data_IF_286786343885
#
_entry.id   IF_286786343885
#
_cell.length_a   1.000
_cell.length_b   1.000
_cell.length_c   1.000
_cell.angle_alpha   90.00
_cell.angle_beta   90.00
_cell.angle_gamma   90.00
#
_symmetry.space_group_name_H-M   'P 1'
#
loop_
_entity.id
_entity.type
_entity.pdbx_description
1 polymer ?
#
# COMPACT_ATOMS: atom_id res chain seq x y z
N UNK A 1 8.97 3.35 -2.74
CA UNK A 1 8.29 2.51 -2.11
C UNK A 1 6.41 3.35 -1.68
N UNK A 2 6.18 2.38 -2.24
CA UNK A 2 4.07 2.74 -1.54
C UNK A 2 3.86 1.04 -1.78
N UNK A 3 2.25 1.48 -1.46
CA UNK A 3 1.25 0.26 -1.25
C UNK A 3 -0.17 1.07 -1.25
N UNK A 4 -1.02 -0.62 -2.72
CA UNK A 4 -2.31 -0.39 -2.53
C UNK A 4 -2.82 -0.57 -1.51
N UNK A 5 -4.24 -0.58 -1.10
CA UNK A 5 -4.68 -1.70 -0.11
C UNK A 5 -6.50 -1.69 -0.87
N UNK A 6 -7.21 -2.06 0.31
CA UNK A 6 -8.50 -3.08 -0.53
C UNK A 6 -9.30 -1.40 -0.62
N UNK A 7 -9.76 -1.65 -1.75
CA UNK A 7 -10.87 0.04 -1.91
C UNK A 7 -11.74 -0.42 -1.01
N UNK A 8 -12.21 -1.15 -0.48
CA UNK A 8 -13.25 -0.93 1.00
C UNK A 8 -12.92 -0.12 1.92
N UNK A 9 -11.87 0.58 1.98
CA UNK A 9 -11.22 1.57 2.90
C UNK A 9 -11.50 3.00 2.34
N UNK A 10 -11.70 3.18 0.83
CA UNK A 10 -11.48 4.18 -0.19
C UNK A 10 -12.91 5.11 0.08
N UNK A 11 -13.16 6.24 -0.16
CA UNK A 11 -14.46 6.75 -0.17
C UNK A 11 -14.78 6.60 -2.01
N UNK A 12 -16.02 5.78 -1.74
CA UNK A 12 -16.92 5.49 -3.17
C UNK A 12 -16.93 6.77 -4.00
N UNK A 13 -16.96 7.85 -3.59
CA UNK A 13 -17.02 9.42 -4.55
C UNK A 13 -15.39 9.85 -4.81
N UNK A 14 -14.06 9.07 -3.89
CA UNK A 14 -12.69 9.75 -3.87
C UNK A 14 -12.38 9.86 -5.53
N UNK A 15 -11.90 11.30 -5.92
CA UNK A 15 -11.34 11.65 -6.90
C UNK A 15 -9.76 10.96 -6.81
N UNK A 16 -9.53 10.83 -8.43
CA UNK A 16 -7.73 10.36 -8.66
C UNK A 16 -7.07 11.55 -9.40
N UNK A 17 -6.76 13.01 -8.61
CA UNK A 17 -6.34 14.43 -9.20
C UNK A 17 -4.70 13.52 -9.86
N UNK A 18 -4.28 14.38 -10.62
CA UNK A 18 -2.64 14.38 -10.64
C UNK A 18 -1.64 14.51 -9.57
N UNK A 19 -0.98 13.83 -8.93
CA UNK A 19 -0.16 14.51 -7.77
C UNK A 19 0.62 15.52 -8.08
N UNK A 20 1.58 16.23 -7.06
CA UNK A 20 2.65 17.01 -7.09
C UNK A 20 3.40 16.03 -7.28
N UNK A 21 3.66 14.65 -6.95
CA UNK A 21 5.05 14.00 -7.28
C UNK A 21 5.54 14.40 -8.49
N UNK A 22 6.87 14.10 -8.37
CA UNK A 22 7.89 14.05 -9.85
C UNK A 22 7.21 13.36 -11.00
N UNK A 23 6.63 12.52 -11.19
CA UNK A 23 6.17 11.96 -12.20
C UNK A 23 5.05 11.63 -12.40
N UNK A 24 3.91 12.75 -11.88
CA UNK A 24 3.27 12.99 -11.88
C UNK A 24 1.53 12.00 -12.07
N UNK A 25 1.87 11.33 -10.97
CA UNK A 25 1.01 9.88 -10.70
C UNK A 25 -0.62 10.28 -10.50
N UNK A 26 -1.43 9.56 -10.70
CA UNK A 26 -2.82 10.24 -9.98
C UNK A 26 -2.82 9.60 -8.27
N UNK A 27 -3.06 10.13 -7.64
CA UNK A 27 -3.47 9.74 -6.40
C UNK A 27 -4.44 10.17 -5.90
N UNK A 28 -5.72 9.16 -5.05
CA UNK A 28 -6.96 9.95 -4.92
C UNK A 28 -6.64 10.68 -3.53
N UNK A 29 -7.35 11.81 -4.17
CA UNK A 29 -8.04 12.81 -2.39
C UNK A 29 -8.93 12.49 -1.51
N UNK A 30 -7.93 11.12 -0.68
CA UNK A 30 -9.19 10.10 0.26
C UNK A 30 -8.02 10.28 1.43
N UNK A 31 -8.81 10.63 2.80
CA UNK A 31 -8.00 10.02 3.61
C UNK A 31 -6.77 9.18 4.32
N UNK A 32 -7.21 7.91 3.17
CA UNK A 32 -6.38 6.69 3.09
C UNK A 32 -5.28 7.42 2.31
N UNK A 33 -5.05 7.97 1.21
CA UNK A 33 -4.08 8.12 0.38
C UNK A 33 -3.44 9.70 1.25
N UNK A 34 -3.86 10.35 1.66
CA UNK A 34 -3.41 11.79 1.92
C UNK A 34 -2.48 11.75 3.86
N UNK A 35 -2.97 10.61 3.89
CA UNK A 35 -2.92 10.98 5.73
C UNK A 35 -2.26 9.22 6.09
N UNK A 36 -2.45 8.45 5.62
CA UNK A 36 -2.41 7.01 5.88
C UNK A 36 -1.57 6.42 5.35
N UNK A 37 -0.25 5.71 5.83
CA UNK A 37 0.05 4.47 5.87
C UNK A 37 0.20 3.42 6.45
N UNK A 38 0.59 2.05 5.84
CA UNK A 38 0.93 0.84 5.87
C UNK A 38 1.98 0.51 6.92
N UNK A 39 2.10 0.08 8.13
CA UNK A 39 2.99 -0.70 8.80
C UNK A 39 2.71 -2.25 8.23
N UNK A 40 3.67 -2.91 7.93
CA UNK A 40 3.76 -4.34 7.87
C UNK A 40 4.62 -4.75 8.49
N UNK A 41 4.64 -5.67 9.42
CA UNK A 41 5.56 -6.54 9.90
C UNK A 41 5.18 -8.13 9.48
N UNK A 42 6.88 -8.52 8.62
CA UNK A 42 7.33 -9.96 8.30
C UNK A 42 8.53 -10.65 8.49
N UNK A 43 8.39 -11.58 8.94
CA UNK A 43 9.75 -12.67 9.10
C UNK A 43 10.67 -11.71 9.73
N UNK A 44 10.21 -10.51 11.08
CA UNK A 44 10.88 -10.40 11.94
C UNK A 44 11.02 -8.46 11.58
N UNK A 45 10.87 -8.32 10.15
CA UNK A 45 11.35 -6.70 9.59
C UNK A 45 10.02 -6.03 9.60
N UNK A 46 9.82 -5.13 9.57
CA UNK A 46 8.91 -3.61 9.71
C UNK A 46 9.18 -2.77 9.11
N UNK A 47 8.12 -2.46 7.67
CA UNK A 47 8.31 -1.77 6.31
C UNK A 47 7.26 -0.86 6.85
N UNK A 48 7.64 0.61 7.12
CA UNK A 48 6.27 1.85 7.19
C UNK A 48 6.01 2.21 5.60
N UNK A 49 5.66 2.63 4.72
CA UNK A 49 5.07 2.70 3.40
C UNK A 49 3.87 3.67 3.04
N UNK A 50 3.84 5.10 2.74
CA UNK A 50 2.72 5.84 2.00
C UNK A 50 2.02 4.91 1.62
N UNK A 51 0.71 4.85 1.49
CA UNK A 51 -0.75 4.42 0.76
C UNK A 51 -1.26 5.52 -0.43
N UNK A 52 -0.52 4.96 -1.92
CA UNK A 52 -0.77 6.19 -2.78
C UNK A 52 -1.96 5.34 -3.91
N UNK A 53 -2.30 4.19 -3.60
CA UNK A 53 -3.21 3.46 -4.52
C UNK A 53 -4.31 2.72 -3.74
N UNK A 54 -5.14 2.29 -4.80
CA UNK A 54 -6.12 1.05 -4.17
C UNK A 54 -6.14 -0.32 -5.13
N UNK A 55 -6.24 -1.31 -4.23
CA UNK A 55 -6.53 -2.59 -5.13
C UNK A 55 -7.66 -2.67 -4.69
N UNK A 56 -8.63 -2.51 -6.17
CA UNK A 56 -9.92 -2.69 -5.79
C UNK A 56 -10.63 -4.20 -5.24
N UNK A 57 -9.37 -5.56 -6.33
CA UNK A 57 -9.95 -6.74 -5.34
C UNK A 57 -9.76 -7.21 -4.41
N UNK A 58 -8.81 -6.35 -3.74
CA UNK A 58 -8.10 -6.60 -2.55
C UNK A 58 -9.22 -7.13 -1.21
N UNK A 59 -8.97 -7.92 -0.55
CA UNK A 59 -9.13 -7.80 0.58
C UNK A 59 -8.45 -7.01 1.88
N UNK A 60 -9.31 -7.09 3.32
CA UNK A 60 -8.94 -5.35 3.75
C UNK A 60 -7.29 -5.79 5.00
N UNK A 61 -7.33 -7.49 4.75
CA UNK A 61 -6.27 -8.11 4.91
C UNK A 61 -5.07 -8.14 4.24
N UNK A 62 -5.47 -7.29 2.71
CA UNK A 62 -4.48 -7.94 1.95
C UNK A 62 -3.79 -6.09 1.87
N UNK A 63 -2.48 -6.18 1.12
CA UNK A 63 -1.56 -4.88 1.14
C UNK A 63 -0.94 -5.51 -0.42
N UNK A 64 -1.37 -4.61 -1.58
CA UNK A 64 -0.48 -4.54 -2.76
C UNK A 64 0.87 -3.72 -2.46
N UNK A 65 1.99 -4.45 -3.09
CA UNK A 65 3.24 -3.41 -2.64
C UNK A 65 3.62 -3.12 -3.69
N UNK A 66 4.64 -1.59 -4.46
CA UNK A 66 5.27 -1.66 -5.31
C UNK A 66 6.47 -2.60 -5.42
N UNK A 67 7.25 -3.29 -6.06
CA UNK A 67 8.35 -4.35 -6.30
C UNK A 67 9.30 -4.15 -5.43
N UNK A 68 9.56 -2.79 -5.14
CA UNK A 68 10.86 -2.07 -4.51
C UNK A 68 9.89 -2.36 -3.17
N UNK A 69 9.14 -2.58 -2.53
CA UNK A 69 8.71 -2.65 -1.01
C UNK A 69 8.12 -4.04 -0.80
N UNK A 70 7.94 -4.92 -1.76
CA UNK A 70 7.80 -5.95 -1.72
C UNK A 70 9.14 -7.01 -1.10
N UNK A 71 10.01 -6.78 -1.95
CA UNK A 71 10.98 -7.48 -2.36
C UNK A 71 12.09 -6.51 -0.82
N UNK A 72 12.03 -5.75 -0.75
CA UNK A 72 12.76 -4.95 0.72
C UNK A 72 12.00 -6.53 2.24
N UNK A 73 10.79 -6.51 1.80
CA UNK A 73 10.36 -7.28 3.01
C UNK A 73 10.50 -9.24 2.94
N UNK A 74 10.73 -9.60 1.57
CA UNK A 74 10.44 -10.25 0.81
C UNK A 74 11.60 -10.38 -0.11
N UNK A 75 12.91 -10.82 -0.04
CA UNK A 75 14.06 -10.55 -0.96
C UNK A 75 14.04 -11.92 -2.61
N UNK A 76 13.07 -12.68 -2.18
CA UNK A 76 12.65 -14.17 -2.36
C UNK A 76 11.41 -13.83 -3.31
N UNK A 77 11.03 -12.49 -3.35
CA UNK A 77 10.03 -12.32 -4.18
C UNK A 77 9.72 -12.12 -5.72
N UNK A 78 10.76 -12.23 -6.06
CA UNK A 78 10.51 -12.58 -7.78
C UNK A 78 10.06 -14.44 -7.87
N UNK A 79 10.13 -14.74 -6.89
CA UNK A 79 9.54 -16.57 -7.20
C UNK A 79 8.38 -16.43 -5.81
N UNK A 80 8.55 -15.54 -4.85
CA UNK A 80 7.14 -15.72 -3.66
C UNK A 80 6.15 -14.57 -4.11
N UNK A 81 4.82 -14.74 -4.58
CA UNK A 81 4.45 -14.09 -5.47
C UNK A 81 3.59 -13.25 -4.54
N UNK A 82 3.06 -13.85 -3.19
CA UNK A 82 1.82 -13.68 -2.42
C UNK A 82 2.76 -14.35 -0.95
N UNK A 83 3.08 -13.05 0.29
CA UNK A 83 3.38 -13.34 1.26
C UNK A 83 2.62 -13.59 2.45
N UNK A 84 2.83 -14.72 3.09
CA UNK A 84 1.51 -14.88 3.79
C UNK A 84 1.88 -14.78 5.55
N UNK A 85 1.11 -14.32 6.28
CA UNK A 85 1.44 -14.71 8.06
C UNK A 85 2.01 -12.82 8.42
N UNK A 86 1.83 -12.14 7.59
CA UNK A 86 2.45 -10.71 7.89
C UNK A 86 1.12 -10.37 8.88
N UNK A 87 1.70 -9.49 9.92
CA UNK A 87 0.69 -8.60 10.47
C UNK A 87 0.55 -7.12 10.04
N UNK A 88 -0.60 -6.40 9.85
CA UNK A 88 -0.81 -5.45 8.84
C UNK A 88 -1.47 -4.35 9.70
N UNK A 89 -1.04 -3.37 10.17
CA UNK A 89 -1.02 -2.08 11.11
C UNK A 89 -1.51 -0.43 9.93
N UNK A 90 -2.79 0.08 9.62
CA UNK A 90 -2.87 1.32 9.06
C UNK A 90 -2.43 2.05 10.52
N UNK A 91 -1.17 3.21 9.89
CA UNK A 91 -0.92 4.42 10.93
C UNK A 91 -1.17 5.52 9.84
N UNK A 92 -0.53 6.60 10.78
CA UNK A 92 -0.74 8.26 10.15
C UNK A 92 0.86 8.41 9.41
N UNK A 93 0.85 8.49 8.46
CA UNK A 93 1.59 9.76 8.47
C UNK A 93 1.73 10.82 8.95
#
# INVERSE_FOLDING_TARGET
>A
MSAAVSGSLFNNSAKWPESCLPDKRTVANDPVCMSKCVQVTYKGNTLTVPINNMCGGCAIDHVDFTDQAFLWLEPGGYTVGDAKGATIKYVRC
#
